data_IF_784287932958
#
_entry.id   IF_784287932958
#
_cell.length_a   1.000
_cell.length_b   1.000
_cell.length_c   1.000
_cell.angle_alpha   90.00
_cell.angle_beta   90.00
_cell.angle_gamma   90.00
#
_symmetry.space_group_name_H-M   'P 1'
#
loop_
_entity.id
_entity.type
_entity.pdbx_description
1 polymer ?
#
# COMPACT_ATOMS: atom_id res chain seq x y z
N UNK A 1 -15.61 -4.56 -9.46
CA UNK A 1 -14.38 -4.62 -8.43
C UNK A 1 -13.78 -6.36 -8.74
N UNK A 2 -12.89 -6.85 -9.13
CA UNK A 2 -12.19 -8.05 -8.87
C UNK A 2 -11.32 -7.76 -7.46
N UNK A 3 -11.33 -8.81 -6.52
CA UNK A 3 -10.35 -9.16 -5.41
C UNK A 3 -9.72 -9.80 -5.84
N UNK A 4 -8.20 -10.08 -5.53
CA UNK A 4 -7.49 -10.86 -5.28
C UNK A 4 -6.55 -11.21 -3.95
N UNK A 5 -7.12 -12.29 -3.50
CA UNK A 5 -6.66 -12.93 -2.37
C UNK A 5 -5.40 -13.92 -2.09
N UNK A 6 -4.49 -13.36 -1.41
CA UNK A 6 -3.13 -14.46 -0.98
C UNK A 6 -3.34 -14.25 0.65
N UNK A 7 -2.96 -15.79 0.42
CA UNK A 7 -2.53 -16.27 1.98
C UNK A 7 -0.99 -17.27 2.17
N UNK A 8 -0.81 -17.01 3.49
CA UNK A 8 0.77 -17.87 3.69
C UNK A 8 1.92 -17.43 2.67
N UNK A 9 1.62 -15.69 2.70
CA UNK A 9 2.57 -14.86 2.02
C UNK A 9 4.41 -14.79 3.61
N UNK A 10 5.54 -15.21 2.93
CA UNK A 10 6.41 -15.84 3.10
C UNK A 10 6.95 -14.53 3.77
N UNK A 11 6.95 -14.32 5.21
CA UNK A 11 6.92 -14.20 6.72
C UNK A 11 8.36 -13.08 6.39
N UNK A 12 9.61 -13.08 5.76
CA UNK A 12 10.46 -11.98 5.55
C UNK A 12 9.65 -11.03 4.75
N UNK A 13 8.88 -11.10 3.68
CA UNK A 13 8.53 -9.93 2.91
C UNK A 13 7.41 -9.11 4.31
N UNK A 14 6.54 -9.91 4.96
CA UNK A 14 5.90 -9.48 5.58
C UNK A 14 6.46 -8.64 7.15
N UNK A 15 8.20 -9.18 7.06
CA UNK A 15 8.92 -8.17 8.01
C UNK A 15 9.71 -7.34 7.36
N UNK A 16 9.90 -6.67 5.86
CA UNK A 16 10.29 -5.72 5.79
C UNK A 16 9.24 -4.85 5.14
N UNK A 17 7.81 -5.21 5.51
CA UNK A 17 7.10 -3.90 5.53
C UNK A 17 7.43 -2.85 6.62
N UNK A 18 7.01 -1.43 6.82
CA UNK A 18 7.35 -0.27 7.44
C UNK A 18 6.58 0.70 8.17
N UNK A 19 6.50 0.85 9.37
CA UNK A 19 5.41 1.96 9.64
C UNK A 19 5.55 3.35 8.31
N UNK A 20 4.41 3.57 8.07
CA UNK A 20 4.66 4.89 6.86
C UNK A 20 4.77 5.67 7.78
N UNK A 21 5.37 6.85 7.65
CA UNK A 21 5.79 8.11 7.96
C UNK A 21 5.88 9.14 7.05
N UNK A 22 5.94 8.17 6.06
CA UNK A 22 6.42 9.66 5.07
C UNK A 22 5.54 8.97 3.43
N UNK A 23 5.92 9.76 2.11
CA UNK A 23 5.50 9.33 0.78
C UNK A 23 6.33 7.87 0.19
N UNK A 24 7.80 7.83 0.78
CA UNK A 24 8.76 6.99 0.41
C UNK A 24 8.74 5.62 1.44
N UNK A 25 8.04 5.73 3.04
CA UNK A 25 7.15 4.46 3.14
C UNK A 25 6.58 3.93 2.88
N UNK A 26 5.28 4.38 2.38
CA UNK A 26 4.50 4.20 1.31
C UNK A 26 4.89 3.60 0.40
N UNK A 27 5.81 3.71 -0.59
CA UNK A 27 5.96 3.41 -1.77
C UNK A 27 6.95 2.24 -1.59
N UNK A 28 7.69 2.12 -0.41
CA UNK A 28 8.22 0.94 -0.12
C UNK A 28 8.08 -0.59 -0.03
N UNK A 29 6.53 -0.09 1.29
CA UNK A 29 5.79 -1.18 1.11
C UNK A 29 4.89 -1.84 0.14
N UNK A 30 4.67 -0.98 -0.96
CA UNK A 30 3.73 -1.20 -2.25
C UNK A 30 4.86 -1.97 -2.68
N UNK A 31 6.05 -1.39 -2.77
CA UNK A 31 7.54 -2.02 -3.88
C UNK A 31 7.44 -3.42 -3.36
N UNK A 32 7.39 -3.68 -1.85
CA UNK A 32 7.32 -5.34 -0.77
C UNK A 32 6.10 -6.60 -1.29
N UNK A 33 5.26 -5.66 -1.54
CA UNK A 33 4.11 -5.93 -1.67
C UNK A 33 3.85 -6.55 -3.22
N UNK A 34 4.16 -6.07 -4.03
CA UNK A 34 4.02 -6.46 -5.58
C UNK A 34 5.46 -7.07 -5.74
N UNK A 35 6.51 -7.24 -4.96
CA UNK A 35 7.71 -8.16 -4.98
C UNK A 35 7.25 -9.67 -4.86
N UNK A 36 6.32 -9.99 -3.08
CA UNK A 36 5.86 -10.99 -2.60
C UNK A 36 4.85 -11.77 -3.98
N UNK A 37 4.06 -10.61 -4.51
CA UNK A 37 3.02 -11.23 -5.05
C UNK A 37 4.13 -12.17 -6.75
N UNK A 38 4.81 -11.00 -7.38
CA UNK A 38 5.42 -11.57 -8.31
C UNK A 38 6.06 -12.88 -7.89
N UNK A 39 6.59 -12.80 -6.79
CA UNK A 39 7.48 -14.39 -6.34
C UNK A 39 7.07 -15.53 -6.13
N UNK A 40 5.44 -15.38 -5.75
CA UNK A 40 4.82 -16.09 -4.70
C UNK A 40 3.19 -16.00 -5.69
N UNK A 41 3.10 -16.24 -6.97
CA UNK A 41 1.93 -16.32 -7.47
C UNK A 41 0.68 -17.55 -6.58
N UNK A 42 1.63 -18.55 -7.02
CA UNK A 42 0.62 -19.84 -6.28
C UNK A 42 0.16 -19.68 -4.71
N UNK A 43 0.76 -18.70 -4.02
CA UNK A 43 -0.29 -18.34 -2.73
C UNK A 43 -1.42 -17.37 -2.98
N UNK A 44 -2.15 -17.35 -4.33
CA UNK A 44 -3.23 -16.90 -4.37
C UNK A 44 -4.02 -17.63 -3.71
N UNK A 45 -5.48 -17.50 -3.05
CA UNK A 45 -6.61 -18.05 -3.06
C UNK A 45 -7.89 -17.90 -3.25
N UNK A 46 -8.94 -18.03 -4.08
CA UNK A 46 -10.29 -17.89 -4.09
C UNK A 46 -10.92 -16.88 -3.49
N UNK A 47 -11.06 -16.88 -2.22
CA UNK A 47 -12.00 -16.29 -1.36
C UNK A 47 -10.97 -15.91 -0.30
N UNK A 48 -11.40 -14.93 0.49
CA UNK A 48 -10.65 -14.27 1.63
C UNK A 48 -11.40 -15.12 2.86
N UNK A 49 -12.72 -15.77 2.77
CA UNK A 49 -13.46 -15.99 4.03
C UNK A 49 -12.06 -16.76 4.96
N UNK A 50 -11.28 -17.92 4.55
CA UNK A 50 -10.59 -18.65 5.76
C UNK A 50 -9.48 -17.26 6.30
N UNK A 51 -9.40 -16.22 5.98
CA UNK A 51 -8.48 -15.12 6.32
C UNK A 51 -7.49 -14.92 5.18
N UNK A 52 -7.07 -14.44 5.08
CA UNK A 52 -5.94 -13.57 3.86
C UNK A 52 -5.01 -12.83 4.54
N UNK A 53 -3.66 -12.70 4.42
CA UNK A 53 -2.40 -11.35 4.64
C UNK A 53 -2.65 -10.19 3.83
N UNK A 54 -2.91 -10.30 2.14
CA UNK A 54 -2.82 -9.63 1.39
C UNK A 54 -3.88 -9.91 0.80
N UNK A 55 -4.53 -8.61 0.29
CA UNK A 55 -5.95 -8.60 -0.63
C UNK A 55 -5.36 -7.95 -1.87
N UNK A 56 -5.22 -7.77 -2.95
CA UNK A 56 -5.24 -6.66 -3.92
C UNK A 56 -6.43 -6.38 -5.02
N UNK A 57 -6.96 -5.09 -4.31
CA UNK A 57 -8.57 -4.63 -5.30
C UNK A 57 -8.25 -4.01 -6.45
N UNK A 58 -9.10 -4.56 -7.15
CA UNK A 58 -8.35 -4.12 -9.21
C UNK A 58 -10.22 -2.78 -9.55
N UNK A 59 -10.03 -2.90 -10.69
CA UNK A 59 -10.95 -1.16 -11.66
C UNK A 59 -10.95 -0.41 -10.39
N UNK A 60 -12.04 0.26 -10.46
CA UNK A 60 -12.33 1.02 -9.61
C UNK A 60 -11.72 1.70 -7.94
N UNK A 61 -11.21 0.29 -7.45
CA UNK A 61 -10.78 0.14 -6.53
C UNK A 61 -8.90 -0.43 -6.68
N UNK A 62 -8.06 0.57 -7.12
CA UNK A 62 -6.66 0.24 -6.72
C UNK A 62 -6.26 0.63 -5.68
N UNK A 63 -6.07 -0.38 -4.79
CA UNK A 63 -5.50 -0.52 -3.66
C UNK A 63 -5.18 -1.67 -3.12
N UNK A 64 -4.11 -1.76 -2.36
CA UNK A 64 -3.41 -3.09 -1.08
C UNK A 64 -4.41 -3.20 0.07
N UNK A 65 -4.37 -3.92 0.38
CA UNK A 65 -5.22 -4.22 2.21
C UNK A 65 -3.89 -5.23 2.76
N UNK A 66 -3.72 -4.74 3.51
CA UNK A 66 -2.90 -5.67 4.67
C UNK A 66 -2.78 -6.07 5.79
N UNK A 67 -3.19 -7.51 6.43
CA UNK A 67 -3.81 -7.86 7.44
C UNK A 67 -2.82 -7.74 8.24
N UNK A 68 -2.69 -7.46 9.67
CA UNK A 68 -1.60 -7.72 10.70
C UNK A 68 -2.66 -8.56 11.78
N UNK A 69 -1.79 -8.99 12.88
CA UNK A 69 -2.59 -9.39 13.79
C UNK A 69 -3.39 -8.56 14.93
N UNK A 70 -3.14 -7.14 15.15
CA UNK A 70 -3.38 -6.38 15.72
C UNK A 70 -3.93 -5.06 14.63
N UNK A 71 -4.81 -5.52 13.47
CA UNK A 71 -5.49 -4.71 12.87
C UNK A 71 -4.96 -5.37 11.45
N UNK A 72 -5.34 -4.01 10.07
CA UNK A 72 -4.83 -3.39 8.91
C UNK A 72 -4.28 -2.60 8.80
N UNK A 73 -3.54 -2.53 7.25
CA UNK A 73 -3.64 -1.15 6.86
C UNK A 73 -3.69 -1.19 5.13
N UNK A 74 -3.79 -0.07 4.82
CA UNK A 74 -4.46 -0.04 3.57
C UNK A 74 -3.55 1.28 2.67
N UNK A 75 -3.24 0.75 1.26
CA UNK A 75 -2.32 1.79 0.28
C UNK A 75 -3.08 1.87 -0.84
N UNK A 76 -2.96 2.92 -1.73
CA UNK A 76 -3.05 2.70 -3.18
C UNK A 76 -2.36 2.18 -3.93
N UNK A 77 -2.78 1.53 -4.89
CA UNK A 77 -1.91 0.77 -6.06
C UNK A 77 -1.37 1.68 -7.07
N UNK A 78 -0.03 2.17 -7.10
CA UNK A 78 0.14 3.28 -8.34
C UNK A 78 0.75 2.55 -9.63
N UNK A 79 0.11 0.77 -9.54
CA UNK A 79 0.74 0.19 -10.71
C UNK A 79 -0.45 -0.29 -11.68
N UNK A 80 -0.31 -0.02 -12.97
CA UNK A 80 -1.80 -0.86 -13.66
C UNK A 80 -1.60 -2.41 -13.03
N UNK A 81 -2.40 -2.97 -13.19
CA UNK A 81 -3.22 -4.26 -13.19
C UNK A 81 -2.79 -5.51 -14.09
N UNK A 82 -2.41 -5.91 -14.55
CA UNK A 82 -2.64 -6.92 -15.02
C UNK A 82 -3.16 -8.22 -15.34
N UNK A 83 -4.10 -8.41 -15.65
CA UNK A 83 -5.08 -9.92 -15.52
C UNK A 83 -4.34 -11.09 -16.48
N UNK A 84 -3.80 -12.04 -15.88
CA UNK A 84 -3.69 -13.54 -16.27
C UNK A 84 -4.81 -14.15 -16.43
N UNK A 85 -4.54 -15.78 -16.54
CA UNK A 85 -4.99 -17.03 -16.65
C UNK A 85 -5.62 -17.25 -15.03
N UNK A 86 -5.27 -16.69 -14.13
CA UNK A 86 -5.69 -16.84 -12.74
C UNK A 86 -4.55 -15.61 -12.09
N UNK A 87 -3.29 -15.11 -12.76
CA UNK A 87 -2.59 -14.49 -12.20
C UNK A 87 -2.46 -13.24 -12.31
N UNK A 88 -1.89 -12.07 -11.52
CA UNK A 88 -1.72 -10.96 -11.60
C UNK A 88 -0.52 -10.03 -12.26
N UNK A 89 -0.51 -9.38 -12.80
CA UNK A 89 1.39 -8.66 -12.68
C UNK A 89 1.10 -7.05 -12.44
N UNK A 90 2.30 -6.83 -12.21
CA UNK A 90 1.70 -5.18 -12.48
C UNK A 90 3.08 -4.44 -13.63
N UNK A 91 1.92 -3.35 -14.04
CA UNK A 91 3.15 -2.85 -15.21
C UNK A 91 3.02 -0.77 -14.19
N UNK A 92 4.14 -0.20 -14.79
CA UNK A 92 4.67 1.19 -13.90
C UNK A 92 4.21 1.74 -15.67
N UNK A 93 2.94 2.38 -15.64
CA UNK A 93 2.77 3.03 -16.65
C UNK A 93 3.38 4.31 -17.40
N UNK A 94 4.05 4.99 -16.30
CA UNK A 94 4.97 5.89 -16.96
C UNK A 94 5.97 5.39 -17.67
N UNK A 95 6.66 4.23 -17.08
CA UNK A 95 7.62 3.87 -18.35
C UNK A 95 7.18 2.58 -18.86
N UNK A 96 6.34 2.19 -19.26
CA UNK A 96 5.60 1.26 -20.08
C UNK A 96 6.33 -0.19 -19.90
N UNK A 97 6.94 -0.17 -18.97
CA UNK A 97 7.56 -1.38 -18.39
C UNK A 97 6.69 -2.60 -16.95
N UNK A 98 7.14 -3.50 -17.06
CA UNK A 98 6.65 -4.37 -15.82
C UNK A 98 7.21 -4.18 -14.46
N UNK A 99 6.82 -3.91 -13.90
CA UNK A 99 7.16 -4.08 -12.31
C UNK A 99 8.14 -5.32 -11.91
N UNK A 100 8.76 -5.28 -12.32
CA UNK A 100 9.75 -6.79 -12.42
C UNK A 100 10.73 -6.39 -11.33
N UNK A 101 11.65 -7.75 -10.48
CA UNK A 101 12.88 -7.53 -9.46
C UNK A 101 13.41 -6.64 -10.09
N UNK A 102 14.23 -6.19 -11.47
CA UNK A 102 14.99 -5.02 -11.66
C UNK A 102 14.60 -3.64 -10.89
N UNK A 103 13.20 -3.48 -11.75
CA UNK A 103 12.41 -1.84 -11.81
C UNK A 103 12.12 -1.93 -9.70
N UNK A 104 12.15 -3.06 -9.15
CA UNK A 104 12.09 -2.72 -7.84
C UNK A 104 12.77 -2.85 -6.65
N UNK A 105 14.40 -3.03 -7.81
CA UNK A 105 15.67 -2.87 -7.36
C UNK A 105 16.12 -1.58 -7.54
N UNK A 106 15.63 -0.97 -8.67
CA UNK A 106 15.89 0.14 -8.98
C UNK A 106 15.43 1.32 -8.26
N UNK A 107 14.07 1.05 -8.10
CA UNK A 107 13.13 2.08 -7.53
C UNK A 107 13.83 1.91 -5.80
N UNK A 108 13.71 0.59 -5.62
CA UNK A 108 14.56 0.44 -3.74
C UNK A 108 16.24 1.60 -3.86
N UNK A 109 16.78 1.34 -4.62
CA UNK A 109 18.04 2.03 -4.68
C UNK A 109 17.46 3.70 -4.22
N UNK A 110 16.53 4.22 -5.43
CA UNK A 110 16.35 5.80 -5.23
C UNK A 110 15.73 6.23 -4.08
N UNK A 111 14.84 5.14 -3.40
CA UNK A 111 14.65 5.32 -1.93
C UNK A 111 16.07 5.46 -0.82
N UNK A 112 16.53 4.66 -1.04
CA UNK A 112 17.86 4.57 -0.11
C UNK A 112 18.79 5.82 -0.38
N UNK A 113 18.91 6.58 -1.60
CA UNK A 113 19.38 7.61 -2.26
C UNK A 113 18.88 8.66 -1.10
N UNK A 114 17.18 8.39 -1.42
CA UNK A 114 16.58 9.92 -0.62
C UNK A 114 17.21 9.79 0.93
N UNK A 115 16.91 8.39 1.74
CA UNK A 115 16.97 8.23 3.26
C UNK A 115 18.65 9.08 3.60
N UNK A 116 19.75 8.56 2.46
CA UNK A 116 21.17 9.44 2.48
C UNK A 116 21.49 10.70 2.94
N UNK A 117 20.48 11.55 2.31
CA UNK A 117 20.57 13.53 2.57
C UNK A 117 19.96 14.10 2.41
N UNK A 118 20.06 15.24 2.44
CA UNK A 118 19.10 16.10 1.42
C UNK A 118 18.94 15.72 -0.12
N UNK A 119 18.50 15.06 -0.89
CA UNK A 119 18.80 14.70 -2.40
C UNK A 119 18.06 15.93 -2.96
N UNK A 120 18.69 15.50 -4.41
CA UNK A 120 18.02 15.96 -5.05
C UNK A 120 17.74 15.17 -6.51
N UNK A 121 17.03 15.77 -7.78
CA UNK A 121 17.11 14.43 -8.43
C UNK A 121 18.09 14.00 -9.42
N UNK A 122 19.14 15.13 -9.58
CA UNK A 122 19.94 14.81 -10.03
C UNK A 122 20.97 13.65 -9.44
N UNK A 123 20.91 13.60 -7.60
CA UNK A 123 21.38 12.47 -6.79
C UNK A 123 21.38 11.01 -6.85
N UNK A 124 20.02 10.93 -7.27
CA UNK A 124 18.95 9.75 -7.83
C UNK A 124 19.54 9.70 -8.80
N UNK A 125 19.91 10.27 -10.30
CA UNK A 125 20.02 10.00 -11.54
C UNK A 125 21.79 9.25 -11.45
N UNK A 126 22.58 10.09 -10.81
CA UNK A 126 23.96 9.81 -10.48
C UNK A 126 23.88 8.53 -9.38
N UNK A 127 23.21 7.96 -8.61
CA UNK A 127 23.60 6.92 -8.04
C UNK A 127 22.77 5.65 -9.00
N UNK A 128 21.88 5.68 -9.80
CA UNK A 128 21.63 5.06 -10.53
C UNK A 128 22.51 4.49 -11.87
N UNK A 129 22.88 5.68 -12.70
CA UNK A 129 23.87 5.40 -13.25
C UNK A 129 25.13 4.60 -12.58
N UNK A 130 25.77 4.90 -11.27
CA UNK A 130 26.69 4.29 -10.78
C UNK A 130 26.55 2.74 -10.45
N UNK A 131 25.14 2.71 -10.26
CA UNK A 131 24.85 1.27 -8.94
C UNK A 131 24.20 0.36 -10.23
N UNK A 132 24.15 1.24 -11.70
CA UNK A 132 23.13 0.18 -12.44
C UNK A 132 23.69 -0.19 -14.25
N UNK A 133 24.75 1.10 -13.52
CA UNK A 133 25.18 1.15 -15.67
C UNK A 133 24.33 1.96 -16.18
N UNK A 134 23.37 2.41 -16.00
CA UNK A 134 22.45 2.93 -16.97
C UNK A 134 22.91 4.34 -17.84
N UNK A 135 22.70 4.31 -18.98
CA UNK A 135 22.82 5.92 -18.99
C UNK A 135 22.01 6.82 -18.71
N UNK A 136 22.74 8.56 -18.30
CA UNK A 136 22.20 9.24 -17.76
C UNK A 136 20.95 9.83 -18.40
N UNK A 137 20.13 8.91 -19.69
CA UNK A 137 18.59 9.82 -19.77
C UNK A 137 17.14 8.36 -19.63
N UNK A 138 18.59 7.28 -19.11
CA UNK A 138 17.47 6.07 -18.76
C UNK A 138 17.71 6.09 -17.34
N UNK A 139 18.45 7.06 -16.79
CA UNK A 139 18.09 7.32 -15.48
C UNK A 139 17.72 8.34 -14.59
N UNK A 140 18.20 9.28 -15.54
CA UNK A 140 16.77 10.62 -15.38
C UNK A 140 15.27 10.01 -15.21
N UNK A 141 14.66 9.20 -16.85
CA UNK A 141 12.70 8.78 -16.77
C UNK A 141 12.91 8.12 -15.09
N UNK A 142 13.61 6.83 -14.64
CA UNK A 142 13.60 6.12 -13.68
C UNK A 142 13.45 7.24 -12.42
N UNK A 143 14.22 7.99 -12.50
CA UNK A 143 14.24 9.96 -11.23
C UNK A 143 12.62 10.02 -11.23
N UNK A 144 12.06 10.33 -12.65
CA UNK A 144 11.05 11.50 -12.75
C UNK A 144 9.99 10.54 -12.54
N UNK A 145 10.63 8.36 -12.97
CA UNK A 145 9.32 7.99 -12.43
C UNK A 145 9.03 7.86 -11.00
N UNK A 146 9.80 7.96 -10.64
CA UNK A 146 10.15 7.96 -8.70
C UNK A 146 9.49 8.91 -8.11
N UNK A 147 9.93 10.10 -8.61
CA UNK A 147 8.94 11.54 -7.99
C UNK A 147 7.27 11.77 -8.32
N UNK A 148 7.11 10.95 -9.74
CA UNK A 148 5.87 10.58 -9.62
C UNK A 148 5.36 9.54 -8.82
N UNK A 149 5.85 8.70 -8.99
CA UNK A 149 5.28 7.69 -7.58
C UNK A 149 4.83 8.25 -6.48
N UNK A 150 6.26 9.34 -6.00
CA UNK A 150 5.59 9.68 -4.48
C UNK A 150 4.56 10.90 -4.67
N UNK A 151 4.41 11.38 -5.83
CA UNK A 151 3.46 12.67 -5.77
C UNK A 151 2.14 12.32 -6.00
N UNK A 152 1.72 10.85 -6.69
CA UNK A 152 0.14 10.53 -6.61
C UNK A 152 0.13 10.03 -5.05
N UNK A 153 -1.90 10.11 -4.98
CA UNK A 153 -2.13 9.44 -3.69
C UNK A 153 -2.13 8.35 -3.51
N UNK A 154 -1.17 8.29 -2.12
CA UNK A 154 -1.14 7.47 -1.55
C UNK A 154 -2.21 6.51 -0.80
N UNK A 155 -3.33 6.36 -0.95
CA UNK A 155 -4.78 6.40 -0.52
C UNK A 155 -4.88 5.57 1.00
N UNK A 156 -3.37 6.07 1.58
CA UNK A 156 -2.56 5.16 3.05
C UNK A 156 -4.07 5.71 3.94
N UNK A 157 -4.18 4.43 4.69
CA UNK A 157 -4.96 4.72 5.67
C UNK A 157 -5.08 3.16 6.93
N UNK A 158 -4.80 2.94 8.15
CA UNK A 158 -4.81 1.66 8.89
C UNK A 158 -5.84 1.92 9.76
N UNK A 159 -6.19 0.40 10.44
CA UNK A 159 -6.83 0.11 11.75
C UNK A 159 -6.44 -0.76 12.68
N UNK A 160 -6.47 0.07 13.71
CA UNK A 160 -5.55 -0.92 14.96
C UNK A 160 -6.68 -1.55 16.16
N UNK A 161 -6.56 -2.40 16.37
CA UNK A 161 -6.80 -2.68 17.72
C UNK A 161 -5.77 -2.71 18.84
N UNK A 162 -5.64 -1.58 19.33
CA UNK A 162 -4.95 -0.90 20.33
C UNK A 162 -5.33 -0.93 22.08
N UNK A 163 -5.55 -1.71 22.10
CA UNK A 163 -6.24 -2.29 24.12
C UNK A 163 -5.39 -1.39 24.96
N UNK A 164 -3.96 -0.98 24.83
CA UNK A 164 -2.62 -0.25 25.61
C UNK A 164 -2.92 0.93 25.67
N UNK A 165 -3.34 1.82 24.42
CA UNK A 165 -3.32 3.21 24.45
C UNK A 165 -5.06 3.71 24.73
N UNK A 166 -5.81 2.54 24.74
CA UNK A 166 -7.21 3.19 24.79
C UNK A 166 -7.36 4.27 25.97
N UNK A 167 -8.30 5.03 25.19
CA UNK A 167 -8.80 6.35 26.63
C UNK A 167 -9.99 6.45 26.46
N UNK A 168 -11.10 6.05 26.31
CA UNK A 168 -12.52 6.51 26.29
C UNK A 168 -12.72 6.75 24.68
N UNK A 169 -13.30 7.84 24.32
CA UNK A 169 -13.99 8.49 22.94
C UNK A 169 -12.50 9.27 22.86
N UNK A 170 -11.41 10.11 23.45
CA UNK A 170 -10.02 10.30 22.87
C UNK A 170 -9.13 9.55 21.99
N UNK A 171 -8.87 8.09 22.52
CA UNK A 171 -8.28 7.15 22.23
C UNK A 171 -9.51 5.57 21.94
N UNK A 172 -10.06 5.43 21.15
CA UNK A 172 -10.52 4.29 20.78
C UNK A 172 -10.02 3.16 20.62
N UNK A 173 -10.27 1.86 21.43
CA UNK A 173 -9.86 0.42 21.46
C UNK A 173 -9.34 -0.02 19.73
N UNK A 174 -10.28 0.60 19.05
CA UNK A 174 -10.35 -0.04 17.66
C UNK A 174 -10.83 1.66 16.96
N UNK A 175 -9.87 1.96 15.86
CA UNK A 175 -9.99 2.83 15.29
C UNK A 175 -9.06 2.86 13.92
N UNK A 176 -9.65 3.63 12.82
CA UNK A 176 -9.10 4.00 11.79
C UNK A 176 -8.32 5.40 12.32
N UNK A 177 -7.05 5.07 11.81
CA UNK A 177 -5.76 6.52 11.26
C UNK A 177 -6.06 6.44 10.11
N UNK A 178 -6.44 7.85 9.61
CA UNK A 178 -6.46 8.15 8.10
C UNK A 178 -5.07 9.38 8.03
N UNK A 179 -4.33 9.04 6.88
CA UNK A 179 -3.21 9.64 6.70
C UNK A 179 -2.23 9.32 7.81
N UNK A 180 -0.62 9.40 7.43
CA UNK A 180 0.06 8.77 8.13
C UNK A 180 1.17 10.19 9.12
N UNK A 181 1.08 11.25 8.56
CA UNK A 181 1.17 12.50 8.99
C UNK A 181 0.85 13.21 10.32
N UNK A 182 1.27 12.60 11.75
CA UNK A 182 0.78 13.69 12.92
C UNK A 182 0.00 14.63 12.35
N UNK A 183 0.32 15.38 12.01
CA UNK A 183 -0.32 17.16 11.50
C UNK A 183 -1.48 17.24 10.96
N UNK A 184 -1.70 16.25 10.40
CA UNK A 184 -3.16 15.98 9.65
C UNK A 184 -3.70 14.67 9.87
N UNK A 185 -3.19 13.74 10.73
CA UNK A 185 -3.78 12.67 11.44
C UNK A 185 -5.12 12.48 11.49
N UNK A 186 -6.38 12.16 10.91
CA UNK A 186 -7.65 11.83 11.43
C UNK A 186 -7.93 10.54 11.58
N UNK A 187 -8.71 10.44 13.34
CA UNK A 187 -9.10 9.17 13.71
C UNK A 187 -10.49 9.22 13.44
N UNK A 188 -11.17 7.90 13.19
CA UNK A 188 -12.12 7.48 13.40
C UNK A 188 -12.64 6.59 14.43
N UNK A 189 -12.93 6.46 15.31
CA UNK A 189 -13.69 5.29 16.32
C UNK A 189 -14.18 4.29 15.82
N UNK A 190 -13.79 3.18 15.97
CA UNK A 190 -15.14 1.52 15.90
C UNK A 190 -15.48 1.45 17.12
N UNK A 191 -16.59 0.36 16.77
CA UNK A 191 -17.00 -0.27 18.28
C UNK A 191 -16.48 -1.82 18.60
N UNK A 192 -16.12 -2.09 16.95
CA UNK A 192 -15.92 -3.49 17.05
C UNK A 192 -14.43 -3.96 16.73
N UNK A 193 -13.66 -5.07 16.17
CA UNK A 193 -12.77 -5.33 15.45
C UNK A 193 -13.26 -4.84 13.69
N UNK A 194 -12.50 -4.46 12.80
CA UNK A 194 -13.20 -4.44 11.77
C UNK A 194 -12.86 -5.20 10.39
N UNK A 195 -13.79 -6.55 9.97
CA UNK A 195 -14.15 -6.75 9.57
C UNK A 195 -13.75 -7.02 8.11
N UNK A 196 -13.18 -8.01 6.93
CA UNK A 196 -13.20 -7.36 5.64
C UNK A 196 -13.85 -6.70 4.85
N UNK A 197 -15.15 -6.98 4.92
CA UNK A 197 -16.49 -6.59 4.62
C UNK A 197 -16.88 -5.28 5.08
N UNK A 198 -16.36 -4.39 6.44
CA UNK A 198 -16.17 -3.16 6.70
C UNK A 198 -15.09 -2.20 5.17
N UNK A 199 -13.82 -2.45 5.01
CA UNK A 199 -12.97 -2.79 4.31
C UNK A 199 -13.81 -2.16 2.58
N UNK A 200 -14.36 -3.11 2.33
CA UNK A 200 -15.36 -3.64 1.24
C UNK A 200 -16.40 -2.35 1.02
N UNK A 201 -17.03 -2.07 2.26
CA UNK A 201 -17.88 -1.42 2.19
C UNK A 201 -16.96 0.68 2.20
N UNK A 202 -16.37 0.77 2.86
CA UNK A 202 -15.29 2.16 2.61
C UNK A 202 -14.95 2.26 1.17
N UNK A 203 -14.34 0.87 0.53
CA UNK A 203 -13.60 0.85 -0.77
C UNK A 203 -14.79 1.13 -1.54
N UNK A 204 -15.62 0.23 -2.37
CA UNK A 204 -16.25 -0.17 -3.17
C UNK A 204 -18.00 0.55 -3.38
N UNK A 205 -17.74 1.49 -4.66
CA UNK A 205 -18.90 2.39 -4.79
C UNK A 205 -19.92 2.28 -4.99
N UNK A 206 -19.91 0.66 -5.41
CA UNK A 206 -21.59 -0.74 -5.50
C UNK A 206 -21.81 -1.25 -3.54
N UNK A 207 -20.88 -0.81 -2.52
CA UNK A 207 -20.91 -1.04 -1.86
C UNK A 207 -21.74 -0.37 -1.05
N UNK A 208 -22.84 -0.78 -0.22
CA UNK A 208 -23.63 0.36 0.73
C UNK A 208 -22.86 1.13 1.84
N UNK A 209 -22.74 2.08 1.66
CA UNK A 209 -21.89 2.88 2.88
C UNK A 209 -23.10 3.04 4.13
N UNK A 210 -21.77 2.53 5.16
CA UNK A 210 -22.04 2.88 6.33
C UNK A 210 -22.20 4.68 6.88
N UNK A 211 -23.37 4.88 7.32
CA UNK A 211 -22.96 6.06 8.37
C UNK A 211 -22.18 5.77 9.33
N UNK A 212 -21.76 7.23 10.07
CA UNK A 212 -21.11 7.03 11.33
C UNK A 212 -21.66 7.63 12.58
N UNK A 213 -22.95 7.53 12.54
CA UNK A 213 -24.28 7.46 13.09
C UNK A 213 -25.65 7.79 12.34
N UNK A 214 -26.18 6.48 13.30
CA UNK A 214 -27.76 6.18 12.81
C UNK A 214 -28.89 7.18 12.56
N UNK A 215 -29.56 7.81 11.59
CA UNK A 215 -30.00 9.11 11.46
C UNK A 215 -31.11 9.15 12.47
N UNK A 216 -31.24 8.50 13.13
CA UNK A 216 -32.35 8.47 14.35
C UNK A 216 -31.52 9.72 15.47
N UNK A 217 -30.11 9.62 15.24
CA UNK A 217 -29.52 10.40 16.79
C UNK A 217 -29.09 11.99 16.04
N UNK A 218 -29.82 12.18 14.90
CA UNK A 218 -29.90 14.11 14.69
C UNK A 218 -31.60 14.27 15.43
N UNK A 219 -31.29 15.00 16.53
CA UNK A 219 -32.76 15.96 16.76
C UNK A 219 -31.90 17.35 16.94
#
# INVERSE_FOLDING_TARGET
MSIFYYKNVPTHFMQRLRSVRDPVDNLWNVLVLVEAINSHPEKQIETGEDGFDVAVFTKDFHRFLVRKDDGYFSMSNPFQVHLGNNEISFNCDVLEEAVSGRFISIIRNAIQTVHGNIYSHDDIVLSLHENFGMEWTEAAKYSDTFASLLSDDHGYFRFDDDPDRQNGDVHPRYHFDIFFKNSSSLKVGYDKFAELQCFLALADKNYPKKYLLDSNLIK
#
